data_IF_107787028476
#
_entry.id   IF_107787028476
#
_cell.length_a   1.000
_cell.length_b   1.000
_cell.length_c   1.000
_cell.angle_alpha   90.00
_cell.angle_beta   90.00
_cell.angle_gamma   90.00
#
_symmetry.space_group_name_H-M   'P 1'
#
loop_
_entity.id
_entity.type
_entity.pdbx_description
1 polymer ?
#
# COMPACT_ATOMS: atom_id res chain seq x y z
N UNK A 1 -13.34 -14.45 -28.43
CA UNK A 1 -14.40 -13.82 -27.18
C UNK A 1 -14.05 -15.28 -25.89
N UNK A 2 -15.02 -16.20 -26.50
CA UNK A 2 -15.18 -17.24 -25.49
C UNK A 2 -13.49 -17.74 -24.42
N UNK A 3 -12.25 -18.14 -25.34
CA UNK A 3 -10.87 -18.06 -24.47
C UNK A 3 -10.45 -16.69 -24.06
N UNK A 4 -11.47 -15.54 -24.23
CA UNK A 4 -10.86 -14.68 -23.01
C UNK A 4 -11.03 -14.90 -21.69
N UNK A 5 -12.37 -14.80 -21.88
CA UNK A 5 -13.42 -15.03 -20.74
C UNK A 5 -13.42 -16.27 -19.79
N UNK A 6 -13.07 -17.32 -20.26
CA UNK A 6 -12.48 -18.45 -19.32
C UNK A 6 -11.95 -18.55 -18.78
N UNK A 7 -10.44 -17.99 -18.75
CA UNK A 7 -9.61 -17.79 -17.87
C UNK A 7 -10.18 -16.92 -16.59
N UNK A 8 -10.78 -16.05 -17.02
CA UNK A 8 -11.17 -15.12 -15.76
C UNK A 8 -12.51 -15.58 -14.95
N UNK A 9 -13.74 -16.56 -15.78
CA UNK A 9 -14.54 -17.26 -14.67
C UNK A 9 -14.00 -18.39 -13.97
N UNK A 10 -13.01 -19.19 -15.04
CA UNK A 10 -12.38 -20.43 -13.76
C UNK A 10 -11.43 -19.46 -12.74
N UNK A 11 -10.75 -18.16 -12.71
CA UNK A 11 -10.12 -17.98 -11.62
C UNK A 11 -10.35 -17.93 -10.26
N UNK A 12 -9.99 -19.10 -8.85
CA UNK A 12 -10.08 -19.47 -8.23
C UNK A 12 -9.65 -18.41 -7.13
N UNK A 13 -9.67 -17.10 -7.22
CA UNK A 13 -9.16 -16.12 -6.38
C UNK A 13 -8.20 -16.20 -5.06
N UNK A 14 -7.10 -16.74 -4.57
CA UNK A 14 -6.57 -17.09 -3.47
C UNK A 14 -7.32 -15.64 -2.07
N UNK A 15 -7.50 -15.08 -2.72
CA UNK A 15 -7.96 -13.74 -1.31
C UNK A 15 -9.36 -14.81 -1.35
N UNK A 16 -10.43 -14.82 -1.95
CA UNK A 16 -11.69 -15.04 -1.53
C UNK A 16 -11.23 -15.84 -0.25
N UNK A 17 -10.48 -17.50 -0.29
CA UNK A 17 -10.03 -18.21 0.41
C UNK A 17 -9.79 -17.47 2.13
N UNK A 18 -9.12 -16.35 1.78
CA UNK A 18 -8.27 -15.67 2.87
C UNK A 18 -9.99 -14.88 3.89
N UNK A 19 -10.55 -14.78 3.08
CA UNK A 19 -11.72 -13.50 3.51
C UNK A 19 -12.18 -14.31 5.31
N UNK A 20 -12.25 -15.38 5.31
CA UNK A 20 -13.38 -15.98 6.59
C UNK A 20 -12.38 -15.76 7.88
N UNK A 21 -10.55 -16.13 7.07
CA UNK A 21 -9.74 -16.06 8.33
C UNK A 21 -9.34 -14.57 8.68
N UNK A 22 -9.33 -13.70 7.65
CA UNK A 22 -9.32 -12.14 7.68
C UNK A 22 -10.69 -11.77 9.10
N UNK A 23 -11.61 -11.86 8.58
CA UNK A 23 -13.09 -11.72 9.84
C UNK A 23 -12.83 -12.01 11.12
N UNK A 24 -12.27 -13.66 11.17
CA UNK A 24 -12.08 -14.12 12.37
C UNK A 24 -10.53 -13.27 13.28
N UNK A 25 -9.45 -12.97 12.58
CA UNK A 25 -8.50 -12.59 13.09
C UNK A 25 -8.51 -10.71 13.55
N UNK A 26 -9.11 -10.21 12.80
CA UNK A 26 -10.21 -8.72 12.87
C UNK A 26 -11.11 -9.05 14.54
N UNK A 27 -12.18 -9.78 14.50
CA UNK A 27 -12.65 -10.16 15.70
C UNK A 27 -12.13 -10.26 16.90
N UNK A 28 -11.11 -11.44 17.01
CA UNK A 28 -9.71 -12.18 17.69
C UNK A 28 -9.29 -10.57 18.51
N UNK A 29 -8.85 -9.79 17.23
CA UNK A 29 -8.08 -8.37 17.82
C UNK A 29 -9.06 -7.79 18.60
N UNK A 30 -9.74 -7.31 17.82
CA UNK A 30 -11.26 -6.14 18.48
C UNK A 30 -11.56 -6.81 20.03
N UNK A 31 -11.86 -8.66 19.93
CA UNK A 31 -12.05 -8.98 21.59
C UNK A 31 -10.68 -8.72 22.39
N UNK A 32 -9.47 -8.65 21.79
CA UNK A 32 -8.32 -9.01 22.91
C UNK A 32 -8.28 -7.14 23.02
N UNK A 33 -8.88 -5.96 22.14
CA UNK A 33 -8.03 -4.76 22.50
C UNK A 33 -9.63 -4.73 23.63
N UNK A 34 -10.90 -5.01 23.45
CA UNK A 34 -11.82 -4.95 24.36
C UNK A 34 -11.26 -4.97 25.94
N UNK A 35 -10.92 -6.58 26.02
CA UNK A 35 -10.56 -7.21 26.97
C UNK A 35 -8.75 -6.76 28.32
N UNK A 36 -8.38 -5.81 27.18
CA UNK A 36 -7.29 -4.97 27.63
C UNK A 36 -7.96 -3.82 27.69
N UNK A 37 -8.33 -2.97 27.10
CA UNK A 37 -8.51 -1.90 27.12
C UNK A 37 -7.82 -1.11 26.89
N UNK A 38 -7.36 -1.23 25.82
CA UNK A 38 -6.10 -0.63 24.78
C UNK A 38 -7.06 0.40 24.16
N UNK A 39 -6.22 1.45 23.65
CA UNK A 39 -6.96 2.50 22.66
C UNK A 39 -6.81 2.10 21.19
N UNK A 40 -5.92 0.92 21.03
CA UNK A 40 -5.98 0.51 19.49
C UNK A 40 -7.25 0.66 18.55
N UNK A 41 -8.42 0.52 18.94
CA UNK A 41 -9.42 0.35 18.36
C UNK A 41 -10.71 1.25 18.03
N UNK A 42 -11.46 1.35 17.26
CA UNK A 42 -12.55 2.61 17.29
C UNK A 42 -13.59 2.22 16.60
N UNK A 43 -14.44 1.57 17.02
CA UNK A 43 -15.50 1.20 16.73
C UNK A 43 -15.99 1.87 14.81
N UNK A 44 -16.53 3.06 15.06
CA UNK A 44 -16.34 3.82 14.03
C UNK A 44 -15.35 3.64 12.60
N UNK A 45 -14.34 4.05 13.49
CA UNK A 45 -12.76 3.90 12.42
C UNK A 45 -12.75 2.33 11.51
N UNK A 46 -13.07 1.29 12.66
CA UNK A 46 -13.19 -0.30 12.01
C UNK A 46 -14.31 -0.60 10.91
N UNK A 47 -15.63 0.36 11.23
CA UNK A 47 -16.22 0.21 10.45
C UNK A 47 -16.06 0.96 9.06
N UNK A 48 -15.42 2.15 9.42
CA UNK A 48 -14.87 2.96 8.11
C UNK A 48 -14.09 2.25 7.18
N UNK A 49 -13.03 1.51 8.00
CA UNK A 49 -12.08 0.70 7.08
C UNK A 49 -12.41 -0.31 6.23
N UNK A 50 -13.87 -1.27 7.10
CA UNK A 50 -14.18 -2.33 6.17
C UNK A 50 -15.15 -1.84 5.08
N UNK A 51 -15.68 -0.83 5.60
CA UNK A 51 -16.65 -0.10 4.32
C UNK A 51 -16.08 0.38 3.15
N UNK A 52 -14.73 0.78 3.74
CA UNK A 52 -13.27 0.95 2.46
C UNK A 52 -13.08 -0.33 1.40
N UNK A 53 -12.73 -1.26 2.05
CA UNK A 53 -12.21 -2.72 1.66
C UNK A 53 -13.70 -3.17 0.89
N UNK A 54 -14.99 -3.01 1.17
CA UNK A 54 -16.16 -3.54 0.24
C UNK A 54 -16.28 -2.59 -1.06
N UNK A 55 -15.86 -1.54 -0.81
CA UNK A 55 -16.08 -0.68 -1.98
C UNK A 55 -15.07 -1.14 -2.69
N UNK A 56 -13.55 -1.02 -2.09
CA UNK A 56 -12.37 -1.60 -2.94
C UNK A 56 -12.49 -2.91 -3.63
N UNK A 57 -13.07 -4.21 -3.25
CA UNK A 57 -13.74 -5.24 -3.43
C UNK A 57 -14.74 -5.16 -5.45
N UNK A 58 -15.35 -4.23 -5.36
CA UNK A 58 -16.16 -3.79 -6.45
C UNK A 58 -15.21 -3.49 -7.11
N UNK A 59 -14.49 -2.06 -6.78
CA UNK A 59 -13.64 -1.74 -7.96
C UNK A 59 -12.22 -2.63 -8.65
N UNK A 60 -12.32 -3.16 -7.91
CA UNK A 60 -11.40 -4.57 -8.22
C UNK A 60 -11.57 -5.38 -8.80
N UNK A 61 -12.38 -5.68 -8.63
CA UNK A 61 -13.40 -6.70 -9.56
C UNK A 61 -13.09 -6.16 -11.33
N UNK A 62 -13.73 -5.04 -11.54
CA UNK A 62 -13.56 -4.41 -12.75
C UNK A 62 -12.19 -4.33 -13.32
N UNK A 63 -11.64 -3.43 -12.65
CA UNK A 63 -9.99 -2.89 -12.93
C UNK A 63 -9.08 -4.51 -12.92
N UNK A 64 -9.33 -5.32 -12.05
CA UNK A 64 -8.66 -6.80 -12.32
C UNK A 64 -9.22 -7.41 -13.53
N UNK A 65 -10.13 -7.47 -14.08
CA UNK A 65 -10.91 -8.37 -15.16
C UNK A 65 -10.31 -7.38 -16.60
N UNK A 66 -10.27 -5.63 -16.14
CA UNK A 66 -9.37 -5.34 -17.74
C UNK A 66 -7.92 -5.73 -17.67
N UNK A 67 -7.55 -5.89 -16.34
CA UNK A 67 -5.90 -6.01 -16.06
C UNK A 67 -5.75 -7.13 -16.80
N UNK A 68 -6.44 -8.22 -16.28
CA UNK A 68 -6.68 -9.98 -17.19
C UNK A 68 -6.43 -9.92 -18.47
N UNK A 69 -7.46 -8.65 -19.22
CA UNK A 69 -7.67 -8.95 -20.15
C UNK A 69 -5.93 -8.69 -21.03
N UNK A 70 -5.90 -7.27 -20.10
CA UNK A 70 -4.73 -6.82 -20.90
C UNK A 70 -3.17 -7.21 -21.10
N UNK A 71 -3.36 -8.35 -19.26
CA UNK A 71 -1.83 -9.08 -19.65
C UNK A 71 -2.40 -10.27 -20.99
N UNK A 72 -3.11 -10.48 -20.73
CA UNK A 72 -3.25 -11.41 -21.60
C UNK A 72 -3.19 -11.33 -23.15
N UNK A 73 -3.61 -10.08 -23.31
CA UNK A 73 -3.34 -9.47 -24.60
C UNK A 73 -1.58 -9.90 -25.04
N UNK A 74 -0.71 -8.83 -23.97
CA UNK A 74 0.30 -8.97 -24.13
C UNK A 74 1.16 -9.91 -24.14
N UNK A 75 0.88 -10.70 -22.75
CA UNK A 75 1.52 -12.04 -23.03
C UNK A 75 1.59 -13.37 -23.97
N UNK A 76 0.33 -13.05 -24.68
CA UNK A 76 0.08 -13.98 -25.88
C UNK A 76 0.71 -13.17 -27.32
N UNK A 77 1.17 -11.98 -27.07
CA UNK A 77 1.58 -11.28 -28.63
C UNK A 77 3.12 -10.92 -28.28
N UNK A 78 3.65 -10.68 -26.99
CA UNK A 78 4.92 -9.95 -27.03
C UNK A 78 5.59 -11.18 -25.67
N UNK A 79 5.16 -11.67 -25.13
CA UNK A 79 5.42 -12.65 -23.96
C UNK A 79 6.99 -13.28 -24.64
N UNK A 80 7.73 -12.71 -23.95
CA UNK A 80 9.38 -12.93 -24.51
C UNK A 80 10.08 -14.56 -24.39
N UNK A 81 10.01 -15.30 -22.64
CA UNK A 81 10.19 -16.25 -21.97
C UNK A 81 9.46 -17.08 -21.67
N UNK A 82 8.40 -17.22 -22.57
CA UNK A 82 7.06 -17.42 -21.98
C UNK A 82 7.25 -19.14 -21.68
N UNK A 83 7.88 -20.25 -22.39
CA UNK A 83 8.39 -21.50 -21.89
C UNK A 83 8.99 -21.56 -20.64
N UNK A 84 9.97 -20.90 -20.52
CA UNK A 84 10.87 -20.70 -19.14
C UNK A 84 10.26 -20.25 -18.06
N UNK A 85 8.83 -18.99 -18.06
CA UNK A 85 8.68 -18.98 -16.76
C UNK A 85 7.31 -19.26 -16.51
N UNK A 86 6.40 -19.29 -17.52
CA UNK A 86 5.36 -20.09 -17.14
C UNK A 86 4.71 -21.56 -16.42
N UNK A 87 4.12 -21.69 -15.47
CA UNK A 87 4.03 -22.57 -14.60
C UNK A 87 5.37 -23.24 -14.37
N UNK A 88 6.63 -22.65 -14.11
CA UNK A 88 7.87 -23.80 -13.66
C UNK A 88 7.94 -22.78 -12.39
N UNK A 89 8.51 -24.07 -11.72
CA UNK A 89 9.29 -23.35 -10.40
C UNK A 89 9.83 -22.52 -10.42
N UNK A 90 10.72 -22.53 -10.78
CA UNK A 90 11.59 -20.69 -11.84
C UNK A 90 10.99 -19.50 -11.73
N UNK A 91 9.83 -20.37 -12.63
CA UNK A 91 8.95 -18.81 -13.05
C UNK A 91 8.07 -18.55 -11.57
N UNK A 92 7.78 -19.45 -10.92
CA UNK A 92 7.01 -18.84 -9.62
C UNK A 92 8.21 -18.28 -8.61
N UNK A 93 9.48 -18.57 -8.49
CA UNK A 93 10.20 -17.94 -7.92
C UNK A 93 10.46 -16.72 -8.22
N UNK A 94 11.04 -16.30 -9.15
CA UNK A 94 11.26 -15.20 -9.84
C UNK A 94 9.80 -14.33 -9.91
N UNK A 95 9.01 -15.02 -9.95
CA UNK A 95 8.09 -13.79 -10.05
C UNK A 95 7.44 -13.69 -8.42
N UNK A 96 7.47 -13.90 -7.54
CA UNK A 96 7.94 -13.48 -6.31
C UNK A 96 8.88 -12.49 -5.82
N UNK A 97 10.12 -12.42 -6.29
CA UNK A 97 10.48 -11.63 -6.21
C UNK A 97 10.30 -10.10 -7.12
N UNK A 98 10.03 -10.13 -8.44
CA UNK A 98 9.75 -9.46 -9.24
C UNK A 98 8.27 -8.56 -8.96
N UNK A 99 7.65 -9.34 -8.48
CA UNK A 99 5.79 -8.87 -7.98
C UNK A 99 6.10 -8.11 -6.64
N UNK A 100 6.96 -8.67 -5.75
CA UNK A 100 7.65 -7.94 -3.91
C UNK A 100 8.43 -6.52 -4.78
N UNK A 101 9.39 -6.04 -5.55
CA UNK A 101 10.26 -5.45 -6.45
C UNK A 101 9.06 -4.69 -6.78
N UNK A 102 8.47 -4.66 -7.74
CA UNK A 102 7.52 -3.91 -8.40
C UNK A 102 6.63 -3.10 -7.38
N UNK A 103 5.84 -3.95 -6.08
CA UNK A 103 5.20 -3.57 -5.16
C UNK A 103 5.79 -2.25 -4.44
N UNK A 104 7.00 -2.72 -4.04
CA UNK A 104 8.19 -1.47 -3.27
C UNK A 104 8.07 -0.50 -4.24
N UNK A 105 8.33 0.11 -5.41
CA UNK A 105 8.35 0.85 -5.86
C UNK A 105 6.95 1.72 -6.35
N UNK A 106 6.17 0.91 -6.61
CA UNK A 106 4.78 1.28 -6.50
C UNK A 106 4.39 1.82 -5.57
N UNK A 107 4.43 1.69 -4.37
CA UNK A 107 4.64 1.62 -2.91
C UNK A 107 5.07 3.35 -2.56
N UNK A 108 6.73 2.95 -2.72
CA UNK A 108 7.39 3.82 -2.60
C UNK A 108 6.80 5.34 -3.47
N UNK A 109 6.82 5.20 -4.42
CA UNK A 109 6.14 6.01 -5.56
C UNK A 109 4.50 6.50 -5.25
N UNK A 110 4.04 6.35 -4.72
CA UNK A 110 2.87 6.51 -3.82
C UNK A 110 2.78 7.17 -2.76
N UNK A 111 4.30 7.43 -1.69
CA UNK A 111 4.90 8.53 -0.80
C UNK A 111 5.01 9.95 -1.65
N UNK A 112 5.86 9.36 -2.66
CA UNK A 112 6.51 10.82 -3.13
C UNK A 112 6.09 11.55 -4.16
N UNK A 113 5.14 11.16 -4.90
CA UNK A 113 4.23 11.65 -5.66
C UNK A 113 3.41 12.45 -5.60
N UNK A 114 3.08 13.26 -5.38
CA UNK A 114 1.71 13.91 -5.06
C UNK A 114 -0.08 13.25 -5.01
N UNK A 115 -0.13 13.01 -6.64
CA UNK A 115 -1.15 12.63 -7.28
C UNK A 115 -1.58 11.02 -6.92
N UNK A 116 -0.08 9.96 -6.70
CA UNK A 116 -0.57 8.95 -6.14
C UNK A 116 -0.99 8.79 -4.61
N UNK A 117 -0.02 9.91 -3.95
CA UNK A 117 -0.35 10.14 -2.73
C UNK A 117 -1.75 10.33 -2.55
N UNK A 118 -2.50 11.28 -3.13
CA UNK A 118 -3.56 11.32 -2.79
C UNK A 118 -5.04 10.13 -3.43
N UNK A 119 -4.05 8.90 -4.26
CA UNK A 119 -4.52 7.69 -3.83
C UNK A 119 -4.57 7.31 -2.74
N UNK A 120 -3.49 6.92 -2.40
CA UNK A 120 -2.65 6.40 -1.13
C UNK A 120 -2.97 6.37 0.05
N UNK A 121 -3.31 7.63 0.51
CA UNK A 121 -3.38 8.37 2.02
C UNK A 121 -4.23 7.64 2.96
N UNK A 122 -5.01 7.57 1.89
CA UNK A 122 -6.50 6.57 2.91
C UNK A 122 -6.18 5.41 3.76
N UNK A 123 -5.09 4.87 3.11
CA UNK A 123 -5.01 4.00 3.77
C UNK A 123 -4.33 4.20 5.53
N UNK A 124 -3.35 5.54 5.39
CA UNK A 124 -2.85 6.02 6.51
C UNK A 124 -3.50 6.60 7.48
N UNK A 125 -4.50 7.15 7.26
CA UNK A 125 -5.15 8.20 7.96
C UNK A 125 -6.44 7.59 9.18
N UNK A 126 -6.19 6.53 9.28
CA UNK A 126 -6.45 6.13 10.64
C UNK A 126 -5.30 6.08 11.60
N UNK A 127 -6.36 6.72 13.14
CA UNK A 127 -5.91 6.80 14.08
C UNK A 127 -5.56 5.55 14.66
N UNK A 128 -5.97 4.82 14.48
CA UNK A 128 -6.22 3.22 15.51
C UNK A 128 -5.80 2.42 14.71
N UNK A 129 -4.33 1.95 14.62
CA UNK A 129 -4.17 0.62 13.62
C UNK A 129 -4.07 -0.61 14.01
N UNK A 130 -5.11 -1.16 13.65
CA UNK A 130 -4.71 -2.75 13.94
C UNK A 130 -5.61 -3.06 12.62
N UNK A 131 -5.89 -4.79 12.74
CA UNK A 131 -6.48 -5.49 11.14
C UNK A 131 -7.39 -4.94 10.46
N UNK A 132 -7.93 -4.04 10.90
CA UNK A 132 -9.26 -3.61 10.54
C UNK A 132 -8.75 -2.55 9.14
N UNK A 133 -7.53 -1.52 9.51
CA UNK A 133 -6.88 -0.80 9.08
C UNK A 133 -6.49 -1.65 7.13
N UNK A 134 -5.50 -2.67 7.56
CA UNK A 134 -5.30 -3.26 6.36
C UNK A 134 -6.82 -3.71 5.46
N UNK A 135 -7.94 -3.11 6.02
CA UNK A 135 -8.97 -3.25 4.93
C UNK A 135 -9.16 -2.10 4.53
N UNK A 136 -8.85 -0.68 5.02
CA UNK A 136 -9.08 0.72 3.99
C UNK A 136 -8.46 0.91 3.41
N UNK A 137 -8.69 0.30 1.88
CA UNK A 137 -7.59 0.21 0.65
C UNK A 137 -8.93 1.34 0.02
N UNK A 138 -7.66 1.83 -1.03
CA UNK A 138 -8.22 2.60 -1.92
C UNK A 138 -9.11 2.43 -3.10
N UNK A 139 -9.81 3.21 -3.57
CA UNK A 139 -10.31 3.24 -4.76
C UNK A 139 -10.08 3.74 -5.47
N UNK A 140 -9.31 5.02 -6.11
CA UNK A 140 -8.28 5.52 -6.95
C UNK A 140 -7.40 4.53 -7.27
N UNK A 141 -6.45 3.88 -6.51
CA UNK A 141 -5.29 3.54 -6.36
C UNK A 141 -5.10 2.16 -7.30
N UNK A 142 -6.57 1.31 -7.42
CA UNK A 142 -7.08 0.63 -8.10
C UNK A 142 -6.99 0.71 -9.76
N UNK A 143 -7.17 2.20 -10.15
CA UNK A 143 -7.28 2.14 -11.41
C UNK A 143 -6.07 2.62 -12.74
N UNK A 144 -4.96 2.67 -11.26
CA UNK A 144 -3.76 2.33 -12.10
C UNK A 144 -2.49 1.88 -11.63
N UNK A 145 -2.90 1.14 -10.82
CA UNK A 145 -2.22 -0.02 -9.64
C UNK A 145 -1.72 -1.47 -10.92
N UNK A 146 -2.91 -1.82 -11.80
CA UNK A 146 -1.82 -3.05 -12.44
C UNK A 146 -1.39 -2.63 -13.93
N UNK A 147 -1.14 -1.10 -13.85
CA UNK A 147 -0.24 -0.44 -15.01
C UNK A 147 1.25 -0.83 -14.34
N UNK A 148 1.86 -0.61 -13.16
CA UNK A 148 3.18 -1.19 -12.89
C UNK A 148 3.49 -2.47 -13.00
N UNK A 149 2.32 -3.51 -13.66
CA UNK A 149 2.73 -4.76 -13.54
C UNK A 149 2.83 -5.41 -15.10
N UNK A 150 2.43 -4.09 -15.96
CA UNK A 150 2.55 -4.13 -16.81
C UNK A 150 3.95 -5.73 -17.28
N UNK A 151 4.90 -5.30 -16.72
CA UNK A 151 6.30 -5.30 -17.82
C UNK A 151 6.44 -7.36 -17.47
N UNK A 152 5.61 -7.65 -16.07
CA UNK A 152 5.62 -8.80 -16.39
C UNK A 152 5.01 -9.91 -17.12
N UNK A 153 3.94 -9.65 -18.17
CA UNK A 153 3.67 -10.67 -18.99
C UNK A 153 4.65 -10.34 -20.40
N UNK A 154 5.60 -9.23 -20.38
CA UNK A 154 6.17 -8.90 -21.59
C UNK A 154 7.37 -9.97 -21.42
N UNK A 155 7.48 -10.22 -19.97
CA UNK A 155 8.59 -10.99 -19.74
C UNK A 155 8.69 -12.69 -20.51
N UNK A 156 7.32 -13.31 -19.93
CA UNK A 156 6.51 -14.04 -20.02
C UNK A 156 5.81 -14.87 -19.22
N UNK A 157 5.29 -14.19 -18.38
CA UNK A 157 4.80 -14.63 -16.85
C UNK A 157 3.32 -14.90 -16.85
N UNK A 158 2.67 -15.83 -16.85
CA UNK A 158 1.39 -16.08 -16.93
C UNK A 158 0.55 -15.16 -16.38
N UNK A 159 -0.50 -14.65 -16.68
CA UNK A 159 -1.48 -13.88 -15.97
C UNK A 159 -1.87 -13.93 -15.05
N UNK A 160 -2.21 -15.55 -15.19
CA UNK A 160 -3.09 -16.03 -14.00
C UNK A 160 -2.37 -16.07 -12.95
N UNK A 161 -0.87 -16.53 -12.95
CA UNK A 161 0.32 -16.47 -12.17
C UNK A 161 0.54 -15.27 -11.81
N UNK A 162 0.69 -14.00 -12.38
CA UNK A 162 0.91 -12.67 -11.64
C UNK A 162 -0.19 -12.32 -10.95
N UNK A 163 -1.82 -13.07 -11.18
CA UNK A 163 -2.76 -12.43 -10.78
C UNK A 163 -2.43 -13.22 -8.90
N UNK A 164 -2.67 -14.49 -8.65
CA UNK A 164 -2.49 -15.18 -7.86
C UNK A 164 -1.15 -15.06 -6.96
N UNK A 165 0.19 -14.43 -7.50
CA UNK A 165 1.07 -13.82 -6.98
C UNK A 165 0.63 -12.79 -5.81
N UNK A 166 0.20 -11.87 -6.85
CA UNK A 166 -0.52 -10.48 -6.21
C UNK A 166 -1.34 -10.79 -4.83
N UNK A 167 -1.86 -11.51 -5.81
CA UNK A 167 -3.13 -12.02 -4.06
C UNK A 167 -2.32 -12.64 -2.77
N UNK A 168 -1.61 -13.62 -2.77
CA UNK A 168 -0.15 -14.00 -1.82
C UNK A 168 -0.07 -12.27 -1.16
N UNK A 169 0.77 -12.01 -1.99
CA UNK A 169 1.43 -10.17 -1.16
C UNK A 169 0.31 -9.59 -0.27
N UNK A 170 -1.12 -9.32 -1.41
CA UNK A 170 -1.80 -9.00 -0.22
C UNK A 170 -2.13 -9.94 1.14
N UNK A 171 -2.33 -11.27 0.75
CA UNK A 171 -2.58 -12.06 1.86
C UNK A 171 -1.68 -11.70 3.43
N UNK A 172 -0.36 -11.42 2.88
CA UNK A 172 0.96 -11.73 3.63
C UNK A 172 0.73 -9.73 4.27
N UNK A 173 0.41 -8.79 3.56
CA UNK A 173 0.26 -7.46 3.56
C UNK A 173 -0.86 -7.56 4.67
N UNK A 174 -1.76 -8.30 4.96
CA UNK A 174 -2.78 -8.35 6.31
C UNK A 174 -2.74 -8.37 7.33
N UNK A 175 -1.34 -9.32 7.76
CA UNK A 175 -1.92 -9.61 8.90
C UNK A 175 -0.31 -8.90 9.64
N UNK A 176 0.27 -7.82 9.20
CA UNK A 176 1.42 -7.30 9.71
C UNK A 176 0.49 -5.72 9.82
N UNK A 177 -0.72 -5.33 9.74
CA UNK A 177 -1.37 -4.49 10.95
C UNK A 177 -1.36 -4.47 11.80
N UNK A 178 -1.01 -4.96 13.01
CA UNK A 178 -1.33 -5.09 14.36
C UNK A 178 -0.01 -4.77 15.09
N UNK A 179 -0.57 -4.25 16.45
CA UNK A 179 0.18 -3.72 17.58
C UNK A 179 0.49 -4.66 18.42
N UNK A 180 -0.31 -6.48 18.29
CA UNK A 180 -0.25 -7.45 19.24
C UNK A 180 1.05 -7.77 19.07
N UNK A 181 1.67 -8.28 18.08
CA UNK A 181 3.12 -8.42 17.94
C UNK A 181 4.15 -7.85 17.34
N UNK A 182 4.85 -7.63 18.40
CA UNK A 182 6.02 -6.59 19.15
C UNK A 182 6.96 -6.95 17.95
N UNK A 183 7.74 -7.71 18.41
CA UNK A 183 9.17 -8.00 17.28
C UNK A 183 9.18 -9.57 16.96
N UNK A 184 10.09 -9.76 16.08
CA UNK A 184 9.91 -11.06 15.78
C UNK A 184 12.30 -11.49 15.61
N UNK A 185 12.68 -12.57 15.53
CA UNK A 185 14.04 -12.72 15.50
C UNK A 185 14.55 -12.02 14.70
N UNK A 186 15.53 -11.38 15.27
CA UNK A 186 16.67 -10.28 13.65
C UNK A 186 16.72 -10.77 13.00
N UNK A 187 16.83 -11.90 12.37
CA UNK A 187 16.99 -12.72 10.92
C UNK A 187 15.73 -12.64 9.65
N UNK A 188 14.24 -12.89 10.70
CA UNK A 188 13.71 -12.79 10.35
C UNK A 188 13.23 -11.44 10.07
N UNK A 189 13.59 -10.15 10.59
CA UNK A 189 13.02 -8.83 10.76
C UNK A 189 14.49 -8.35 9.47
N UNK A 190 15.07 -9.01 9.82
CA UNK A 190 16.43 -8.73 8.61
C UNK A 190 15.70 -9.08 7.06
N UNK A 191 14.99 -10.29 6.79
CA UNK A 191 14.13 -10.46 5.40
C UNK A 191 12.66 -9.61 5.26
N UNK A 192 12.27 -9.97 6.07
CA UNK A 192 10.92 -9.87 6.11
C UNK A 192 10.09 -8.38 6.40
N UNK A 193 9.04 -8.09 5.46
CA UNK A 193 8.29 -7.18 6.49
C UNK A 193 7.42 -8.21 7.76
N UNK A 194 7.49 -7.19 8.87
CA UNK A 194 6.77 -7.59 9.92
C UNK A 194 5.88 -6.47 10.40
N UNK A 195 5.16 -6.48 11.47
CA UNK A 195 4.53 -5.89 11.81
C UNK A 195 4.90 -4.59 12.67
N UNK A 196 6.34 -4.91 13.14
CA UNK A 196 7.05 -3.57 13.59
C UNK A 196 7.47 -2.33 12.43
N UNK A 197 8.09 -3.23 11.54
CA UNK A 197 8.45 -2.84 10.50
C UNK A 197 7.16 -1.34 9.95
N UNK A 198 5.69 -2.10 9.80
CA UNK A 198 4.88 -1.83 9.49
C UNK A 198 3.86 -0.87 9.62
N UNK A 199 4.38 -0.61 11.42
CA UNK A 199 3.87 0.31 12.20
C UNK A 199 4.75 1.35 11.94
N UNK A 200 5.98 1.59 11.48
CA UNK A 200 6.86 2.55 11.24
C UNK A 200 6.53 3.19 10.13
N UNK A 201 5.81 2.62 9.31
CA UNK A 201 5.80 2.80 7.78
C UNK A 201 4.26 3.31 8.00
N UNK A 202 3.59 3.24 9.39
CA UNK A 202 2.38 3.93 9.27
C UNK A 202 2.25 4.93 10.40
N UNK A 203 3.49 5.37 10.52
CA UNK A 203 3.96 6.19 11.93
C UNK A 203 3.77 7.74 10.80
N UNK A 204 3.32 8.56 11.80
CA UNK A 204 3.51 10.11 11.31
C UNK A 204 4.90 10.84 12.53
N UNK A 205 5.22 10.15 12.83
CA UNK A 205 6.23 10.89 14.04
C UNK A 205 7.56 11.53 12.80
N UNK A 206 8.06 12.23 13.08
CA UNK A 206 8.89 13.18 11.90
C UNK A 206 10.22 11.56 11.25
N UNK A 207 10.25 11.45 12.28
CA UNK A 207 11.67 10.19 12.00
C UNK A 207 11.28 9.04 11.22
N UNK A 208 10.42 8.84 11.20
CA UNK A 208 9.73 7.78 10.57
C UNK A 208 8.09 8.01 9.37
N UNK A 209 8.10 9.22 9.15
CA UNK A 209 7.53 9.72 7.85
C UNK A 209 8.37 9.05 6.54
N UNK A 210 7.92 8.66 5.31
CA UNK A 210 8.34 8.11 4.18
C UNK A 210 9.85 6.86 4.86
N UNK A 211 9.30 5.84 5.48
CA UNK A 211 10.13 4.28 5.60
C UNK A 211 9.40 3.48 5.54
N UNK A 212 9.91 2.55 4.99
CA UNK A 212 9.41 0.70 5.24
C UNK A 212 8.33 0.46 4.16
N UNK A 213 8.95 0.80 2.99
CA UNK A 213 7.51 0.75 1.69
C UNK A 213 6.92 -0.37 1.14
N UNK A 214 8.48 -1.84 1.70
CA UNK A 214 7.94 -2.89 1.13
C UNK A 214 6.70 -3.51 1.64
N UNK A 215 6.76 -4.89 0.71
CA UNK A 215 5.45 -5.51 0.66
C UNK A 215 5.78 -6.90 1.96
N UNK A 216 6.77 -8.01 1.22
CA UNK A 216 6.74 -8.78 1.78
C UNK A 216 8.62 -9.01 2.71
N UNK A 217 9.31 -8.28 1.72
CA UNK A 217 10.87 -8.41 1.76
C UNK A 217 10.95 -6.93 2.25
N UNK A 218 11.34 -6.83 3.14
CA UNK A 218 12.08 -5.67 3.78
C UNK A 218 13.81 -5.45 3.09
N UNK A 219 14.07 -6.35 2.54
CA UNK A 219 15.30 -6.49 1.97
C UNK A 219 15.37 -4.74 1.06
N UNK A 220 14.10 -4.21 0.49
CA UNK A 220 14.20 -3.62 -0.57
C UNK A 220 14.63 -1.83 -0.21
N UNK A 221 14.03 -2.23 1.47
CA UNK A 221 13.81 -0.95 1.89
C UNK A 221 15.38 -0.62 2.54
N UNK A 222 16.18 -1.46 2.77
CA UNK A 222 17.44 -1.83 3.39
C UNK A 222 17.98 -1.14 1.96
N UNK A 223 18.20 -2.06 0.88
CA UNK A 223 18.90 -1.87 -0.33
C UNK A 223 18.89 -0.54 -1.18
N UNK A 224 17.64 0.33 -0.87
CA UNK A 224 17.36 1.76 -1.35
C UNK A 224 17.45 2.67 -0.62
N UNK A 225 17.65 2.61 1.02
CA UNK A 225 17.94 3.62 1.80
C UNK A 225 16.67 3.77 2.70
N UNK A 226 15.77 3.07 2.57
CA UNK A 226 14.13 3.80 3.02
C UNK A 226 14.15 2.67 4.33
N UNK A 227 14.98 1.85 4.87
CA UNK A 227 14.87 1.84 5.82
C UNK A 227 15.17 1.85 7.38
N UNK A 228 13.65 1.87 8.22
CA UNK A 228 14.06 2.30 9.35
C UNK A 228 13.51 1.32 10.56
N UNK A 229 14.26 1.15 11.59
CA UNK A 229 13.99 0.63 12.79
C UNK A 229 12.75 0.81 13.64
N UNK A 230 11.76 0.48 14.06
CA UNK A 230 11.02 1.10 15.73
C UNK A 230 11.99 0.86 16.87
N UNK A 231 12.05 2.26 16.82
CA UNK A 231 12.59 2.66 18.30
C UNK A 231 11.71 2.58 18.96
N UNK A 232 12.18 1.95 20.43
CA UNK A 232 11.26 1.62 21.60
C UNK A 232 11.88 2.79 22.62
N UNK A 233 12.24 3.41 22.20
CA UNK A 233 11.97 5.20 22.72
C UNK A 233 11.21 6.52 22.29
N UNK A 234 10.37 5.97 21.06
CA UNK A 234 9.67 6.53 20.47
C UNK A 234 8.38 5.91 19.89
N UNK A 235 7.67 6.08 20.87
CA UNK A 235 6.58 5.19 20.59
C UNK A 235 5.48 5.94 19.18
N UNK A 236 5.30 4.84 18.19
CA UNK A 236 4.86 4.88 16.94
C UNK A 236 2.89 5.37 16.82
N UNK A 237 3.09 6.94 16.40
CA UNK A 237 2.19 7.85 16.82
C UNK A 237 1.47 7.27 15.26
N UNK A 238 0.01 7.13 14.94
CA UNK A 238 -0.60 6.79 13.85
C UNK A 238 -1.62 8.16 13.14
N UNK A 239 -1.88 7.70 12.02
CA UNK A 239 -2.65 8.68 11.24
C UNK A 239 -1.79 9.61 10.41
N UNK A 240 -2.30 10.72 9.16
CA UNK A 240 -1.09 11.46 8.42
C UNK A 240 -1.43 12.68 9.45
N UNK A 241 0.00 13.46 8.54
CA UNK A 241 0.24 14.74 9.39
C UNK A 241 -0.51 15.67 9.61
N UNK A 242 -1.68 16.01 8.12
CA UNK A 242 -2.95 16.37 8.97
C UNK A 242 -3.78 15.90 8.76
N UNK A 243 -4.33 15.52 10.05
CA UNK A 243 -5.36 14.23 10.15
C UNK A 243 -7.01 14.73 9.34
N UNK A 244 -7.79 13.48 9.03
CA UNK A 244 -9.11 14.07 8.77
C UNK A 244 -9.96 13.30 10.03
N UNK A 245 -10.90 14.65 10.34
CA UNK A 245 -12.07 14.01 11.47
C UNK A 245 -13.59 13.40 10.62
N UNK A 246 -13.74 12.27 10.17
CA UNK A 246 -14.41 11.94 9.61
C UNK A 246 -14.01 10.46 9.28
N UNK A 247 -15.58 9.80 9.40
CA UNK A 247 -15.81 8.16 9.41
C UNK A 247 -16.51 8.06 7.93
N UNK A 248 -16.90 8.84 7.23
CA UNK A 248 -17.40 8.47 5.73
C UNK A 248 -16.30 7.92 4.89
N UNK A 249 -16.85 6.91 4.49
CA UNK A 249 -16.11 6.46 3.39
C UNK A 249 -15.83 7.14 2.06
N UNK A 250 -16.67 7.79 1.59
CA UNK A 250 -17.06 8.96 0.50
C UNK A 250 -15.43 10.43 0.73
N UNK A 251 -15.63 10.66 1.56
CA UNK A 251 -14.69 11.65 2.17
C UNK A 251 -13.29 11.16 2.18
N UNK A 252 -13.36 9.88 3.20
CA UNK A 252 -11.86 9.36 3.05
C UNK A 252 -11.21 8.79 1.83
N UNK A 253 -12.36 8.45 1.04
CA UNK A 253 -11.55 8.37 -0.40
C UNK A 253 -11.37 9.57 -1.67
N UNK A 254 -11.53 10.92 -0.95
CA UNK A 254 -11.73 11.87 -2.19
C UNK A 254 -10.82 13.09 -1.61
N UNK A 255 -11.25 12.90 0.17
CA UNK A 255 -10.55 14.43 0.75
C UNK A 255 -8.93 14.69 0.07
N UNK A 256 -8.06 14.03 -0.42
CA UNK A 256 -6.84 14.53 -0.25
C UNK A 256 -6.97 14.86 -2.11
N UNK A 257 -7.60 14.06 -2.70
CA UNK A 257 -7.94 14.63 -4.22
C UNK A 257 -8.45 16.21 -4.23
N UNK A 258 -9.15 17.21 -3.55
CA UNK A 258 -9.71 17.51 -3.29
C UNK A 258 -9.01 19.20 -2.67
N UNK A 259 -8.33 18.84 -1.77
CA UNK A 259 -7.23 18.97 -1.32
C UNK A 259 -5.74 19.73 -2.37
N UNK A 260 -5.26 18.91 -3.28
CA UNK A 260 -4.77 18.92 -4.34
C UNK A 260 -5.17 19.94 -5.78
N UNK A 261 -6.91 19.65 -5.46
CA UNK A 261 -7.56 20.61 -6.67
C UNK A 261 -7.36 21.92 -6.31
N UNK A 262 -7.32 21.75 -4.58
CA UNK A 262 -7.50 23.88 -4.18
C UNK A 262 -5.57 24.15 -4.47
N UNK A 263 -4.63 22.79 -4.04
CA UNK A 263 -2.94 23.40 -4.08
C UNK A 263 -3.01 24.07 -5.52
N UNK A 264 -3.33 23.41 -6.64
CA UNK A 264 -3.16 23.50 -8.27
C UNK A 264 -4.25 24.58 -8.32
N UNK A 265 -4.90 24.83 -8.12
CA UNK A 265 -5.66 26.25 -8.37
C UNK A 265 -5.14 27.55 -7.25
N UNK A 266 -4.48 27.46 -6.36
CA UNK A 266 -4.52 28.80 -5.81
C UNK A 266 -2.59 28.57 -6.50
N UNK A 267 -1.56 27.71 -6.90
CA UNK A 267 -0.61 28.04 -7.79
C UNK A 267 -0.67 29.03 -8.88
N UNK A 268 0.44 29.77 -9.09
CA UNK A 268 0.66 30.81 -10.16
C UNK A 268 0.84 30.55 -11.25
N UNK A 269 1.28 30.03 -11.44
CA UNK A 269 2.14 29.46 -12.98
C UNK A 269 1.43 28.07 -13.26
N UNK A 270 1.64 28.10 -14.51
CA UNK A 270 1.35 26.27 -15.35
C UNK A 270 1.92 25.23 -15.18
N UNK A 271 3.59 25.52 -14.35
CA UNK A 271 5.05 24.93 -14.21
C UNK A 271 4.34 24.50 -12.56
N UNK A 272 3.93 25.35 -11.75
CA UNK A 272 3.50 25.03 -10.09
C UNK A 272 2.52 24.57 -9.81
N UNK A 273 1.91 24.35 -11.00
CA UNK A 273 0.84 23.54 -11.05
C UNK A 273 1.15 21.88 -11.45
N UNK A 274 2.01 21.66 -12.29
CA UNK A 274 2.87 20.44 -13.01
C UNK A 274 3.46 19.76 -11.59
N UNK A 275 3.87 21.32 -10.77
CA UNK A 275 5.24 20.48 -9.75
C UNK A 275 4.06 20.05 -8.49
N UNK A 276 2.92 20.25 -8.45
CA UNK A 276 1.77 20.59 -7.12
C UNK A 276 1.46 18.51 -7.67
N UNK A 277 1.14 18.61 -8.87
CA UNK A 277 0.89 16.88 -9.28
C UNK A 277 1.77 15.66 -8.96
N UNK A 278 2.89 16.28 -9.76
CA UNK A 278 4.20 15.48 -9.83
C UNK A 278 5.83 15.39 -8.68
N UNK A 279 5.89 16.50 -7.84
CA UNK A 279 6.65 16.97 -6.51
C UNK A 279 6.00 15.94 -5.63
N UNK A 280 6.67 16.22 -4.45
CA UNK A 280 6.80 15.03 -2.70
C UNK A 280 4.98 15.66 -2.29
N UNK A 281 4.57 15.40 -1.75
CA UNK A 281 3.62 15.41 -0.42
C UNK A 281 3.88 16.54 0.44
N UNK A 282 3.62 18.01 0.44
CA UNK A 282 4.41 19.00 1.17
C UNK A 282 4.94 19.71 0.69
N UNK A 283 5.18 19.37 -1.24
CA UNK A 283 5.76 20.90 -1.75
C UNK A 283 4.95 21.85 -1.70
N UNK A 284 5.46 23.27 -1.65
CA UNK A 284 4.74 23.96 -2.11
C UNK A 284 5.41 25.51 -2.81
N UNK A 285 5.03 25.81 -3.62
CA UNK A 285 5.25 27.45 -4.54
C UNK A 285 5.96 28.28 -3.76
N UNK A 286 5.18 28.89 -2.58
CA UNK A 286 6.10 29.73 -1.77
C UNK A 286 6.14 29.61 -0.18
N UNK A 287 6.63 28.20 -0.49
CA UNK A 287 7.42 27.48 1.23
C UNK A 287 6.65 27.56 2.33
N UNK A 288 4.87 27.29 2.07
CA UNK A 288 4.22 27.56 3.14
C UNK A 288 4.56 26.15 4.12
N UNK A 289 4.50 24.93 3.06
CA UNK A 289 4.41 23.64 3.68
C UNK A 289 5.74 23.16 3.57
N UNK A 290 6.52 21.20 4.34
CA UNK A 290 7.70 21.25 3.72
C UNK A 290 7.11 19.96 3.67
N UNK A 291 8.34 18.97 2.77
CA UNK A 291 8.03 17.61 2.41
C UNK A 291 8.62 16.87 3.22
N UNK A 292 8.25 15.88 3.74
CA UNK A 292 8.87 14.49 4.33
C UNK A 292 10.20 14.75 4.88
N UNK A 293 11.33 14.56 3.49
CA UNK A 293 12.80 14.92 3.68
C UNK A 293 13.01 15.88 4.18
N UNK A 294 12.71 17.23 4.14
CA UNK A 294 12.55 18.57 4.83
C UNK A 294 11.97 18.64 5.94
N UNK A 295 11.23 18.12 6.52
CA UNK A 295 10.77 17.93 7.71
C UNK A 295 12.16 16.60 8.29
N UNK A 296 12.53 15.54 8.35
CA UNK A 296 13.41 14.92 8.99
C UNK A 296 14.45 15.60 8.87
N UNK A 297 14.75 16.29 7.44
CA UNK A 297 16.56 16.87 8.00
C UNK A 297 16.35 18.35 8.96
N UNK A 298 14.96 18.60 9.36
CA UNK A 298 15.38 20.10 9.76
C UNK A 298 15.28 18.94 11.45
N UNK A 299 14.56 18.02 11.69
CA UNK A 299 14.38 17.71 13.29
C UNK A 299 15.54 17.10 13.23
N UNK A 300 16.27 16.33 12.48
CA UNK A 300 17.85 15.59 12.74
C UNK A 300 18.85 16.97 12.93
N UNK A 301 18.55 18.17 12.78
CA UNK A 301 19.35 19.14 12.75
C UNK A 301 19.12 19.82 14.42
N UNK A 302 18.38 19.74 14.83
CA UNK A 302 17.67 19.83 16.18
C UNK A 302 17.82 19.04 17.06
N UNK A 303 17.99 17.64 16.51
CA UNK A 303 18.46 16.61 17.48
C UNK A 303 20.19 16.65 17.72
N UNK A 304 21.00 17.38 17.01
CA UNK A 304 22.45 17.43 16.68
C UNK A 304 23.16 18.62 17.42
N UNK A 305 21.96 19.28 18.10
CA UNK A 305 22.23 20.93 18.31
C UNK A 305 22.05 21.17 20.13
#
# INVERSE_FOLDING_TARGET
MWEFIQPVLAFKNPVAFAVPIFALLIAIEAYLNYKERADNYLLPDAVASISMGLGSVIIDLLTKSIALASFWLIYNHYGIWKEALSYTVLGWVLLFFLDDFTFYWHHRFSHQIRVLWAAHVNHHSSQHYNLSTALRQSWAELFYKYIWYIWLPFLGFHPIMILTQLSISLIYQFWIHTKYIQRFPRWFEFIFNTPSHHRVHHAKNIIYLDRNHAGILIIWDRMFGTFMEEDPNEPVIYGITTNIDTYNPLRIASHEFINLGKDIRKAPSLMDKLKYIFLPPGWSHDGSTATADEMRAEWEKQQSS
#
